data_IF_096033071584
#
_entry.id   IF_096033071584
#
_cell.length_a   1.000
_cell.length_b   1.000
_cell.length_c   1.000
_cell.angle_alpha   90.00
_cell.angle_beta   90.00
_cell.angle_gamma   90.00
#
_symmetry.space_group_name_H-M   'P 1'
#
loop_
_entity.id
_entity.type
_entity.pdbx_description
1 polymer ?
#
# COMPACT_ATOMS: atom_id res chain seq x y z
N UNK A 1 -0.42 10.32 -8.58
CA UNK A 1 -1.57 10.11 -8.15
C UNK A 1 -2.46 10.93 -8.00
N UNK A 2 -3.18 11.40 -8.81
CA UNK A 2 -4.17 12.93 -8.45
C UNK A 2 -4.90 12.52 -7.26
N UNK A 3 -5.28 10.94 -6.96
CA UNK A 3 -6.52 10.68 -6.01
C UNK A 3 -5.70 10.55 -4.58
N UNK A 4 -4.29 10.61 -4.78
CA UNK A 4 -3.15 10.11 -3.37
C UNK A 4 -3.28 11.83 -2.77
N UNK A 5 -3.13 13.03 -3.84
CA UNK A 5 -3.01 14.35 -3.83
C UNK A 5 -4.22 14.95 -2.45
N UNK A 6 -5.36 14.52 -2.77
CA UNK A 6 -7.03 14.65 -2.02
C UNK A 6 -7.17 13.84 -1.06
N UNK A 7 -6.03 12.96 -0.79
CA UNK A 7 -6.42 11.66 0.17
C UNK A 7 -6.05 12.24 1.84
N UNK A 8 -7.10 11.17 2.83
CA UNK A 8 -7.13 11.41 4.22
C UNK A 8 -5.43 11.75 5.18
N UNK A 9 -4.85 12.54 5.10
CA UNK A 9 -2.94 12.53 5.89
C UNK A 9 -2.95 11.28 6.35
N UNK A 10 -3.71 10.43 7.19
CA UNK A 10 -3.52 8.76 7.16
C UNK A 10 -3.45 8.04 6.21
N UNK A 11 -3.99 8.25 5.19
CA UNK A 11 -3.87 7.09 3.63
C UNK A 11 -2.53 7.46 2.79
N UNK A 12 -2.20 9.05 2.76
CA UNK A 12 -0.83 9.32 2.46
C UNK A 12 0.48 8.92 2.89
N UNK A 13 0.19 8.83 4.59
CA UNK A 13 1.01 8.30 5.20
C UNK A 13 1.59 6.43 5.38
N UNK A 14 0.65 6.11 5.00
CA UNK A 14 -0.22 4.72 4.51
C UNK A 14 0.52 4.45 2.96
N UNK A 15 0.37 5.07 2.40
CA UNK A 15 1.27 4.69 0.94
C UNK A 15 2.46 5.22 0.78
N UNK A 16 2.98 5.97 2.03
CA UNK A 16 4.40 6.55 1.57
C UNK A 16 5.34 5.50 2.25
N UNK A 17 4.71 4.90 3.10
CA UNK A 17 5.43 3.94 3.73
C UNK A 17 5.76 2.76 3.09
N UNK A 18 4.40 2.46 2.65
CA UNK A 18 4.33 1.06 1.73
C UNK A 18 5.38 1.35 0.22
N UNK A 19 5.49 2.37 -0.21
CA UNK A 19 6.58 2.82 -0.83
C UNK A 19 7.79 2.55 -0.86
N UNK A 20 8.08 3.54 0.78
CA UNK A 20 9.85 3.47 0.56
C UNK A 20 9.85 1.96 1.07
N UNK A 21 9.04 1.11 1.90
CA UNK A 21 9.70 -0.54 1.97
C UNK A 21 9.04 -1.73 0.92
N UNK A 22 8.19 -0.68 -0.16
CA UNK A 22 8.35 -1.66 -1.23
C UNK A 22 9.26 -1.42 -2.70
N UNK A 23 9.68 0.11 -2.74
CA UNK A 23 10.05 0.32 -3.66
C UNK A 23 8.90 1.43 -4.37
N UNK A 24 9.32 2.61 -4.89
CA UNK A 24 9.08 3.34 -5.86
C UNK A 24 8.65 2.95 -7.18
N UNK A 25 10.04 1.88 -7.71
CA UNK A 25 9.53 1.09 -9.16
C UNK A 25 8.16 0.63 -8.83
N UNK A 26 8.37 -0.59 -7.91
CA UNK A 26 7.47 -1.06 -7.98
C UNK A 26 5.99 -0.96 -7.53
N UNK A 27 5.77 0.50 -7.26
CA UNK A 27 4.29 1.27 -6.73
C UNK A 27 4.05 1.73 -7.92
N UNK A 28 4.98 2.09 -9.17
CA UNK A 28 4.53 2.31 -10.17
C UNK A 28 3.49 1.46 -11.39
N UNK A 29 4.57 0.50 -11.04
CA UNK A 29 3.68 -0.86 -11.68
C UNK A 29 2.67 -1.46 -10.94
N UNK A 30 2.33 -1.57 -9.79
CA UNK A 30 1.46 -2.08 -9.18
C UNK A 30 0.08 -2.00 -9.37
N UNK A 31 -0.65 -2.91 -8.85
CA UNK A 31 -2.54 -3.00 -8.98
C UNK A 31 -2.68 -2.17 -7.67
N UNK A 32 -1.94 -1.42 -6.44
CA UNK A 32 -2.22 -1.11 -5.48
C UNK A 32 -2.26 0.12 -6.07
N UNK A 33 -0.93 0.61 -6.92
CA UNK A 33 -1.14 1.87 -7.01
C UNK A 33 -2.84 2.46 -8.22
N UNK A 34 -3.44 1.49 -8.87
CA UNK A 34 -3.99 1.35 -9.65
C UNK A 34 -5.80 1.37 -8.81
N UNK A 35 -5.46 0.71 -7.90
CA UNK A 35 -6.52 0.86 -6.88
C UNK A 35 -6.63 2.47 -6.22
N UNK A 36 -5.54 3.20 -5.81
CA UNK A 36 -5.15 4.16 -5.33
C UNK A 36 -5.71 5.02 -6.35
N UNK A 37 -5.21 5.19 -7.82
CA UNK A 37 -5.96 5.97 -8.56
C UNK A 37 -6.71 5.82 -9.35
N UNK A 38 -7.78 4.98 -8.66
CA UNK A 38 -9.28 4.75 -8.95
C UNK A 38 -10.29 4.93 -7.72
N UNK A 39 -9.47 5.68 -6.40
CA UNK A 39 -10.17 5.73 -5.44
C UNK A 39 -10.73 4.65 -4.53
N UNK A 40 -10.13 3.65 -5.06
CA UNK A 40 -10.90 2.53 -4.24
C UNK A 40 -9.85 2.32 -3.64
N UNK A 41 -10.19 2.60 -2.42
CA UNK A 41 -9.26 2.88 -0.82
C UNK A 41 -9.24 1.10 -0.16
N UNK A 42 -10.47 0.66 -0.59
CA UNK A 42 -10.51 -0.95 0.32
C UNK A 42 -10.10 -1.77 -0.86
N UNK A 43 -10.06 -1.57 -2.06
CA UNK A 43 -9.16 -2.26 -3.22
C UNK A 43 -7.86 -2.22 -2.34
N UNK A 44 -6.96 -0.83 -2.47
CA UNK A 44 -5.95 -0.82 -2.24
C UNK A 44 -5.70 -1.30 -1.08
N UNK A 45 -5.76 -1.60 0.05
CA UNK A 45 -5.97 -2.04 1.38
C UNK A 45 -5.79 -3.52 1.12
N UNK A 46 -6.43 -4.57 0.10
CA UNK A 46 -6.21 -5.73 0.03
C UNK A 46 -5.50 -5.79 -0.52
N UNK A 47 -4.84 -4.81 -1.74
CA UNK A 47 -3.40 -5.45 -2.40
C UNK A 47 -2.53 -5.10 -1.85
N UNK A 48 -2.20 -4.02 -0.92
CA UNK A 48 -1.57 -3.72 0.32
C UNK A 48 -0.82 -4.97 1.04
N UNK A 49 -1.71 -6.09 1.31
CA UNK A 49 -1.83 -6.59 2.40
C UNK A 49 -1.26 -8.17 1.98
N UNK A 50 -1.05 -8.38 0.01
CA UNK A 50 -0.29 -9.07 -0.40
C UNK A 50 1.01 -8.47 -0.59
N UNK A 51 1.83 -7.77 0.18
CA UNK A 51 3.15 -7.53 -0.33
C UNK A 51 3.73 -7.47 0.96
N UNK A 52 3.95 -8.96 2.03
CA UNK A 52 4.14 -9.23 2.73
C UNK A 52 5.55 -10.18 3.08
N UNK A 53 5.77 -10.61 1.59
CA UNK A 53 6.51 -11.57 1.35
C UNK A 53 8.22 -10.42 0.77
N UNK A 54 9.42 -11.68 1.15
CA UNK A 54 10.77 -11.48 0.85
C UNK A 54 11.42 -12.52 0.81
N UNK A 55 12.14 -12.79 -0.48
CA UNK A 55 12.70 -13.94 -0.74
C UNK A 55 11.77 -14.83 -1.08
N UNK A 56 10.73 -14.54 -1.54
CA UNK A 56 9.76 -15.68 -1.72
C UNK A 56 8.67 -16.38 -0.77
N UNK A 57 9.52 -15.77 0.60
CA UNK A 57 8.68 -16.06 1.78
C UNK A 57 7.82 -15.32 2.80
N UNK A 58 6.74 -15.35 3.27
CA UNK A 58 5.90 -14.80 4.09
C UNK A 58 6.89 -14.39 5.27
N UNK A 59 6.80 -13.15 5.59
CA UNK A 59 7.32 -12.74 6.83
C UNK A 59 6.20 -12.02 7.95
N UNK A 60 6.66 -12.77 9.13
CA UNK A 60 5.45 -11.62 10.25
C UNK A 60 5.64 -10.32 10.58
N UNK A 61 7.04 -10.23 10.32
CA UNK A 61 7.15 -8.49 10.87
C UNK A 61 6.71 -7.39 9.55
N UNK A 62 6.69 -8.44 7.99
CA UNK A 62 6.02 -7.69 7.10
C UNK A 62 4.41 -7.88 6.67
N UNK A 63 4.05 -9.11 7.33
CA UNK A 63 2.59 -9.01 7.43
C UNK A 63 1.94 -8.07 8.15
N UNK A 64 2.29 -7.54 9.65
CA UNK A 64 1.95 -6.89 10.53
C UNK A 64 1.98 -5.16 10.04
N UNK A 65 3.16 -4.71 9.24
CA UNK A 65 3.60 -3.41 8.59
C UNK A 65 2.40 -3.35 7.45
N UNK A 66 2.52 -4.71 6.72
CA UNK A 66 1.27 -4.40 5.44
C UNK A 66 -0.31 -4.36 6.39
N UNK A 67 -0.73 -4.94 7.48
CA UNK A 67 -1.93 -4.77 7.91
C UNK A 67 -2.38 -3.81 8.66
N UNK A 68 -0.94 -3.09 9.37
CA UNK A 68 -1.55 -1.55 9.72
C UNK A 68 -1.51 -0.78 8.78
N UNK A 69 -0.62 -0.57 7.85
CA UNK A 69 -0.57 0.27 6.29
C UNK A 69 -1.70 0.04 5.87
N UNK A 70 -2.45 -1.15 5.54
CA UNK A 70 -4.30 -1.13 5.16
C UNK A 70 -5.26 -0.93 6.14
N UNK A 71 -4.89 -0.62 7.80
CA UNK A 71 -6.19 -0.03 8.65
C UNK A 71 -6.16 1.42 8.18
N UNK A 72 -5.01 1.87 7.88
CA UNK A 72 -4.60 3.45 7.71
C UNK A 72 -5.79 4.05 6.24
N UNK A 73 -5.48 2.75 5.34
CA UNK A 73 -6.24 3.14 4.14
C UNK A 73 -8.10 2.88 3.97
N UNK A 74 -8.38 2.24 5.42
CA UNK A 74 -9.88 1.88 5.20
C UNK A 74 -10.64 3.45 6.18
#
# INVERSE_FOLDING_TARGET
>A
SPSLAKAFPRRVAAVTSWAYNCGLGNYRVSTFKKRIDADNWDGAADECLKWNKAAGRVLPGLTRRRAAEAALMR
#
